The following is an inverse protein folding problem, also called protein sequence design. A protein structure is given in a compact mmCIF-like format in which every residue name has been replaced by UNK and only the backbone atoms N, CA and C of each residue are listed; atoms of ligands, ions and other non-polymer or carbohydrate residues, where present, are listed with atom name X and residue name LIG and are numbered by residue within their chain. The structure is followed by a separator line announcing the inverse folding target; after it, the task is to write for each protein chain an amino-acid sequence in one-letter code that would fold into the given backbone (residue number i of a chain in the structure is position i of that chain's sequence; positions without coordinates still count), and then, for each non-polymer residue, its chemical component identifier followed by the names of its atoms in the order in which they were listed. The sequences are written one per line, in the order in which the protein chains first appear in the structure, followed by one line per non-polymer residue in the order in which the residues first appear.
data_IF_523792502305
#
_entry.id   IF_523792502305
#
_cell.length_a   1.000
_cell.length_b   1.000
_cell.length_c   1.000
_cell.angle_alpha   90.00
_cell.angle_beta   90.00
_cell.angle_gamma   90.00
#
_symmetry.space_group_name_H-M   'P 1'
#
loop_
_entity.id
_entity.type
_entity.pdbx_description
1 polymer ?
#
# COMPACT_ATOMS: atom_id res chain seq x y z
N UNK A 1 27.10 -1.66 -3.46
CA UNK A 1 25.33 -2.30 -3.13
C UNK A 1 25.39 -3.56 -3.39
N UNK A 2 24.78 -4.60 -2.60
CA UNK A 2 24.32 -5.86 -3.19
C UNK A 2 22.91 -5.77 -3.91
N UNK A 3 22.27 -6.65 -4.81
CA UNK A 3 21.01 -6.97 -5.09
C UNK A 3 20.39 -7.72 -4.00
N UNK A 4 19.49 -7.26 -3.27
CA UNK A 4 18.42 -7.67 -2.52
C UNK A 4 17.68 -8.88 -2.27
N UNK A 5 17.81 -9.44 -3.51
CA UNK A 5 17.40 -10.53 -4.76
C UNK A 5 18.05 -11.09 -5.98
N UNK A 6 19.28 -12.23 -5.44
CA UNK A 6 19.96 -12.20 -6.28
C UNK A 6 19.49 -13.70 -7.16
N UNK A 7 18.93 -14.19 -6.51
CA UNK A 7 18.40 -15.40 -7.18
C UNK A 7 17.19 -15.73 -8.06
N UNK A 8 16.67 -14.58 -8.12
CA UNK A 8 15.54 -13.91 -8.41
C UNK A 8 15.43 -12.90 -9.62
N UNK A 9 15.04 -13.93 -10.95
CA UNK A 9 14.74 -12.31 -12.18
C UNK A 9 13.44 -11.50 -11.27
N UNK A 10 13.39 -9.98 -11.63
CA UNK A 10 12.26 -9.32 -11.29
C UNK A 10 12.29 -8.33 -12.72
N UNK A 11 10.95 -8.21 -12.91
CA UNK A 11 10.30 -7.19 -14.38
C UNK A 11 9.54 -6.60 -13.94
N UNK A 12 8.81 -6.33 -12.82
CA UNK A 12 8.30 -5.45 -12.61
C UNK A 12 8.09 -5.08 -11.24
N UNK A 13 7.86 -3.93 -10.44
CA UNK A 13 7.54 -3.62 -9.00
C UNK A 13 6.08 -3.22 -8.60
N UNK A 14 5.32 -4.30 -7.53
CA UNK A 14 4.13 -3.69 -7.50
C UNK A 14 3.80 -3.13 -5.94
N UNK A 15 3.70 -1.93 -5.80
CA UNK A 15 3.96 -0.83 -4.57
C UNK A 15 2.22 -1.27 -4.07
N UNK A 16 2.17 -1.44 -2.74
CA UNK A 16 1.39 -1.30 -2.23
C UNK A 16 1.48 0.52 -1.23
N UNK A 17 0.39 1.17 -1.27
CA UNK A 17 0.39 2.63 -1.17
C UNK A 17 0.83 3.53 0.21
N UNK A 18 -0.28 2.96 1.43
CA UNK A 18 -0.02 3.87 2.63
C UNK A 18 0.80 2.87 3.80
N UNK A 19 1.79 3.55 4.47
CA UNK A 19 2.76 2.69 5.24
C UNK A 19 3.73 2.29 3.76
N UNK A 20 3.90 2.39 3.24
CA UNK A 20 4.84 1.68 2.00
C UNK A 20 5.66 2.83 1.07
N UNK A 21 4.84 3.86 0.25
CA UNK A 21 5.19 4.70 -0.49
C UNK A 21 4.81 6.16 0.26
N UNK A 22 4.07 6.02 0.76
CA UNK A 22 3.81 7.40 1.78
C UNK A 22 2.93 7.04 2.95
N UNK A 23 2.95 7.27 3.82
CA UNK A 23 2.54 7.81 4.84
C UNK A 23 0.98 8.53 5.54
N UNK A 24 0.15 8.06 5.58
CA UNK A 24 -1.36 8.42 5.89
C UNK A 24 -1.97 8.56 6.86
N UNK A 25 -1.01 8.21 7.81
CA UNK A 25 -1.67 8.14 9.41
C UNK A 25 -2.23 8.82 10.25
N UNK A 26 -1.56 10.05 9.70
CA UNK A 26 -2.05 11.19 10.50
C UNK A 26 -3.41 11.68 10.26
N UNK A 27 -3.93 12.03 8.91
CA UNK A 27 -5.11 12.18 8.29
C UNK A 27 -5.45 11.01 8.95
N UNK A 28 -5.46 10.12 8.44
CA UNK A 28 -6.66 8.58 8.48
C UNK A 28 -6.48 8.87 10.30
N UNK A 29 -6.00 8.27 11.06
CA UNK A 29 -6.18 8.46 12.77
C UNK A 29 -7.10 9.55 13.25
N UNK A 30 -7.10 10.74 12.16
CA UNK A 30 -7.69 11.92 12.81
C UNK A 30 -9.19 11.93 12.33
N UNK A 31 -8.94 11.61 11.79
CA UNK A 31 -10.70 11.37 10.31
C UNK A 31 -11.62 9.85 11.36
N UNK A 32 -11.02 8.77 11.60
CA UNK A 32 -11.31 7.74 12.36
C UNK A 32 -11.70 7.94 13.76
N UNK A 33 -10.58 8.92 14.62
CA UNK A 33 -10.85 9.52 15.91
C UNK A 33 -11.87 9.92 15.88
N UNK A 34 -12.00 11.31 15.24
CA UNK A 34 -13.97 11.93 14.94
C UNK A 34 -14.58 10.67 14.65
N UNK A 35 -14.99 10.13 13.89
CA UNK A 35 -15.69 8.95 13.39
C UNK A 35 -16.30 8.11 14.82
N UNK A 36 -15.11 7.44 15.75
CA UNK A 36 -15.17 6.89 16.61
C UNK A 36 -16.20 7.65 17.98
N UNK A 37 -15.43 9.22 18.06
CA UNK A 37 -16.13 9.47 18.85
C UNK A 37 -17.57 9.58 18.75
N UNK A 38 -17.86 9.84 17.53
CA UNK A 38 -19.34 9.94 17.33
C UNK A 38 -20.01 8.77 17.33
N UNK A 39 -19.54 7.54 17.50
CA UNK A 39 -20.29 6.13 17.79
C UNK A 39 -20.15 5.54 19.15
N UNK A 40 -19.06 6.87 20.02
CA UNK A 40 -19.17 6.13 21.32
C UNK A 40 -18.28 5.39 21.86
N UNK A 41 -17.07 4.85 20.53
CA UNK A 41 -16.27 4.09 20.47
C UNK A 41 -15.10 4.34 21.06
N UNK A 42 -14.14 3.62 22.18
CA UNK A 42 -12.70 3.85 22.46
C UNK A 42 -12.26 3.89 21.00
N UNK A 43 -11.55 5.36 21.27
CA UNK A 43 -10.54 5.63 20.18
C UNK A 43 -9.53 4.81 20.12
N UNK A 44 -8.68 5.00 21.53
CA UNK A 44 -7.50 3.86 21.37
C UNK A 44 -7.46 2.59 21.26
N UNK A 45 -8.24 2.20 21.74
CA UNK A 45 -8.53 0.83 21.21
C UNK A 45 -9.04 0.45 19.49
N UNK A 46 -10.09 1.29 19.11
CA UNK A 46 -10.23 0.92 17.91
C UNK A 46 -9.39 1.06 16.86
N UNK A 47 -8.49 2.84 17.27
CA UNK A 47 -7.43 3.33 15.79
C UNK A 47 -6.58 2.00 15.07
N UNK A 48 -5.43 1.49 16.36
CA UNK A 48 -4.83 -0.01 15.72
C UNK A 48 -5.26 -0.66 14.59
N UNK A 49 -6.66 -0.73 14.62
CA UNK A 49 -7.55 -1.94 13.63
C UNK A 49 -8.28 -1.33 12.20
N UNK A 50 -7.80 0.06 12.10
CA UNK A 50 -8.32 0.68 10.73
C UNK A 50 -7.35 -0.08 9.56
N UNK A 51 -5.93 0.40 9.73
CA UNK A 51 -4.67 -0.13 8.68
C UNK A 51 -4.80 -1.03 8.65
N UNK A 52 -4.85 -0.77 6.77
CA UNK A 52 -4.20 -2.17 6.01
C UNK A 52 -5.46 -2.72 5.52
N UNK A 53 -6.88 -2.56 6.21
CA UNK A 53 -8.16 -2.98 5.68
C UNK A 53 -9.12 -1.75 4.92
N UNK A 54 -10.18 -2.42 4.12
CA UNK A 54 -11.09 -1.66 3.41
C UNK A 54 -12.01 -1.13 4.52
N UNK A 55 -12.06 0.34 4.74
CA UNK A 55 -13.42 1.16 5.57
C UNK A 55 -13.94 0.51 5.33
N UNK A 56 -15.14 0.15 4.85
CA UNK A 56 -16.22 -0.72 4.75
C UNK A 56 -16.36 -1.88 5.49
N UNK A 57 -15.08 -2.79 5.45
CA UNK A 57 -15.05 -3.88 6.25
C UNK A 57 -14.64 -3.63 7.69
N UNK A 58 -13.95 -2.40 7.86
CA UNK A 58 -13.88 -2.01 9.37
C UNK A 58 -15.02 -1.64 10.16
N UNK A 59 -15.67 -1.22 9.23
CA UNK A 59 -17.06 -0.31 9.80
C UNK A 59 -18.48 -1.82 10.16
N UNK A 60 -18.68 -2.65 8.93
CA UNK A 60 -18.98 -4.33 8.85
C UNK A 60 -18.94 -5.15 9.93
N UNK A 61 -17.27 -5.03 10.71
CA UNK A 61 -16.90 -5.96 11.86
C UNK A 61 -17.44 -5.80 13.54
N UNK A 62 -17.64 -3.93 13.41
CA UNK A 62 -18.09 -3.75 14.65
C UNK A 62 -19.53 -3.74 14.80
N UNK A 63 -20.21 -3.97 13.73
CA UNK A 63 -21.87 -4.39 13.64
C UNK A 63 -22.71 -3.09 14.64
N UNK A 64 -22.04 -2.33 14.31
CA UNK A 64 -22.99 -1.18 15.12
C UNK A 64 -24.41 -0.86 14.88
N UNK A 65 -25.69 -1.14 15.55
CA UNK A 65 -26.82 -0.61 15.08
C UNK A 65 -27.30 0.86 14.41
N UNK A 66 -28.45 0.73 13.50
CA UNK A 66 -28.37 1.50 12.59
C UNK A 66 -27.10 2.01 11.99
N UNK A 67 -26.17 1.78 12.06
CA UNK A 67 -24.94 2.67 10.92
C UNK A 67 -24.88 1.60 9.88
N UNK A 68 -24.76 2.21 8.40
CA UNK A 68 -24.97 1.83 6.91
C UNK A 68 -23.72 1.59 6.55
N UNK A 69 -23.00 0.45 6.83
CA UNK A 69 -20.96 0.10 6.32
C UNK A 69 -20.70 0.91 5.45
N UNK A 70 -21.64 1.06 4.49
CA UNK A 70 -20.98 1.50 2.69
C UNK A 70 -21.35 3.14 3.22
N UNK A 71 -22.46 3.95 3.32
CA UNK A 71 -22.50 5.07 3.67
C UNK A 71 -21.32 5.71 4.68
N UNK A 72 -21.61 5.27 5.59
CA UNK A 72 -20.08 5.63 6.58
C UNK A 72 -19.09 5.52 5.68
N UNK A 73 -18.39 4.81 5.11
CA UNK A 73 -17.31 4.38 4.40
C UNK A 73 -16.89 5.82 3.53
N UNK A 74 -18.02 5.47 2.74
CA UNK A 74 -17.99 6.47 1.79
C UNK A 74 -17.58 7.76 2.01
N UNK A 75 -18.47 8.75 3.38
CA UNK A 75 -18.14 9.73 3.86
C UNK A 75 -16.60 10.01 4.74
N UNK A 76 -16.58 8.66 5.31
CA UNK A 76 -14.41 8.79 5.94
C UNK A 76 -14.32 8.86 4.68
N UNK A 77 -14.06 8.49 3.81
CA UNK A 77 -13.56 8.47 1.85
C UNK A 77 -13.85 9.98 1.65
N UNK A 78 -14.26 10.53 1.82
CA UNK A 78 -14.75 11.93 1.38
C UNK A 78 -14.06 12.70 2.17
N UNK A 79 -13.61 12.65 3.56
CA UNK A 79 -13.19 13.28 4.59
C UNK A 79 -11.80 13.32 4.53
N UNK A 80 -10.85 11.96 4.11
CA UNK A 80 -10.03 11.75 4.20
C UNK A 80 -9.53 12.49 2.79
N UNK A 81 -10.39 12.70 1.56
CA UNK A 81 -10.14 13.59 0.47
C UNK A 81 -9.51 14.79 0.75
N UNK A 82 -10.85 15.80 1.45
CA UNK A 82 -10.72 17.07 2.56
C UNK A 82 -9.76 16.91 2.76
N UNK A 83 -9.55 16.16 4.02
CA UNK A 83 -8.16 16.33 5.19
C UNK A 83 -6.84 15.28 4.29
N UNK A 84 -5.95 16.28 3.76
CA UNK A 84 -4.83 15.49 3.25
C UNK A 84 -3.37 16.39 4.14
N UNK A 85 -3.84 16.41 5.27
CA UNK A 85 -2.83 17.11 6.23
C UNK A 85 -1.68 16.31 6.96
N UNK A 86 -0.78 16.12 6.65
CA UNK A 86 0.74 15.32 7.49
C UNK A 86 0.49 13.78 6.36
N UNK A 87 -0.63 13.94 4.99
CA UNK A 87 0.32 12.99 4.14
C UNK A 87 1.47 12.91 3.88
N UNK A 88 2.38 12.11 3.74
CA UNK A 88 3.74 12.69 3.41
C UNK A 88 4.51 11.12 3.17
N UNK A 89 5.19 11.53 1.85
CA UNK A 89 6.37 10.74 1.03
C UNK A 89 7.07 9.90 2.21
N UNK A 90 7.03 8.15 1.74
CA UNK A 90 7.74 7.70 2.43
C UNK A 90 9.34 8.09 2.00
N UNK A 91 10.85 8.49 2.84
CA UNK A 91 11.05 8.87 2.59
C UNK A 91 12.26 8.27 1.54
N UNK A 92 12.72 9.09 0.37
CA UNK A 92 12.85 8.41 -0.74
C UNK A 92 12.23 7.55 -1.88
N UNK A 93 10.74 7.13 -1.69
CA UNK A 93 10.22 6.79 -2.17
C UNK A 93 10.31 7.40 -3.84
N UNK A 94 9.58 8.46 -3.74
CA UNK A 94 9.33 9.79 -5.02
C UNK A 94 10.59 9.19 -5.84
N UNK A 95 12.06 9.06 -5.64
CA UNK A 95 13.28 9.28 -6.28
C UNK A 95 13.31 8.11 -6.93
N UNK A 96 13.04 6.71 -6.11
CA UNK A 96 13.36 4.99 -6.00
C UNK A 96 12.44 5.12 -7.65
N UNK A 97 11.10 5.31 -7.33
CA UNK A 97 9.85 5.48 -8.25
C UNK A 97 10.10 6.08 -9.43
N UNK A 98 10.76 7.52 -9.69
CA UNK A 98 11.34 8.36 -10.45
C UNK A 98 12.26 7.18 -11.23
N UNK A 99 13.23 6.22 -10.76
CA UNK A 99 13.74 5.54 -11.78
C UNK A 99 13.45 4.42 -12.35
N UNK A 100 12.09 4.24 -12.10
CA UNK A 100 11.55 2.84 -12.76
C UNK A 100 10.71 3.33 -14.15
N UNK A 101 10.92 2.41 -15.51
CA UNK A 101 10.35 3.14 -16.51
C UNK A 101 8.94 2.56 -15.91
N UNK A 102 8.03 3.82 -16.51
CA UNK A 102 6.16 3.53 -16.66
C UNK A 102 5.64 2.15 -16.73
N UNK A 103 6.05 1.38 -17.53
CA UNK A 103 5.76 -0.23 -17.62
C UNK A 103 6.00 -1.03 -16.52
N UNK A 104 7.02 -0.73 -15.67
CA UNK A 104 7.81 -1.80 -15.06
C UNK A 104 7.22 -1.63 -13.35
N UNK A 105 6.35 -0.49 -13.19
CA UNK A 105 5.40 -0.50 -11.97
C UNK A 105 4.09 -0.27 -11.81
N UNK A 106 3.67 -0.25 -10.58
CA UNK A 106 1.88 -0.46 -10.42
C UNK A 106 1.95 0.32 -9.24
N UNK A 107 0.55 0.91 -8.43
CA UNK A 107 0.76 0.89 -7.33
C UNK A 107 -0.60 -0.12 -6.73
N UNK A 108 -0.99 -1.25 -5.80
CA UNK A 108 -2.07 -1.87 -5.41
C UNK A 108 -2.24 -1.03 -4.16
N UNK A 109 -3.47 -1.32 -3.86
CA UNK A 109 -4.08 -0.13 -2.61
C UNK A 109 -5.80 -0.97 -1.95
N UNK A 110 -5.57 -1.09 -1.21
CA UNK A 110 -6.89 -1.41 -0.57
C UNK A 110 -7.95 0.02 -0.52
N UNK A 111 -7.03 1.17 -0.84
CA UNK A 111 -7.92 2.61 -0.57
C UNK A 111 -9.08 2.39 -2.00
N UNK A 112 -10.22 3.47 -2.23
CA UNK A 112 -10.74 3.52 -3.14
C UNK A 112 -9.53 4.54 -4.15
N UNK A 113 -9.96 4.40 -5.46
CA UNK A 113 -9.28 5.36 -6.43
C UNK A 113 -9.25 6.54 -6.19
N UNK A 114 -10.22 7.53 -5.61
CA UNK A 114 -10.44 8.79 -5.74
C UNK A 114 -9.10 9.22 -4.77
N UNK A 115 -9.71 8.25 -3.44
CA UNK A 115 -8.87 8.51 -2.12
C UNK A 115 -7.07 8.18 -2.37
N UNK A 116 -6.93 7.34 -3.30
CA UNK A 116 -5.75 6.75 -3.63
C UNK A 116 -4.70 7.84 -4.52
N UNK A 117 -5.85 8.60 -5.23
CA UNK A 117 -5.29 9.80 -6.40
C UNK A 117 -4.97 10.94 -5.43
N UNK A 118 -5.67 11.53 -4.47
CA UNK A 118 -5.81 12.50 -3.63
C UNK A 118 -4.37 11.80 -2.54
N UNK A 119 -4.05 11.31 -1.89
CA UNK A 119 -2.98 10.71 -1.36
C UNK A 119 -1.75 10.63 -1.80
N UNK A 120 -1.64 10.40 -3.24
CA UNK A 120 -0.53 10.20 -4.09
C UNK A 120 -0.06 11.94 -4.37
N UNK A 121 -1.37 12.75 -5.07
CA UNK A 121 -0.98 13.94 -5.74
C UNK A 121 -0.57 14.58 -3.82
N UNK A 122 -1.27 14.91 -2.75
CA UNK A 122 -0.64 15.36 -1.65
C UNK A 122 0.83 15.02 -1.49
N UNK A 123 1.29 13.46 -1.51
CA UNK A 123 2.41 13.26 -1.12
C UNK A 123 3.42 13.65 -1.78
N UNK A 124 3.20 14.43 -3.35
CA UNK A 124 4.06 14.49 -4.22
C UNK A 124 4.72 13.05 -5.09
N UNK A 125 4.23 11.98 -5.26
CA UNK A 125 4.07 10.71 -5.68
C UNK A 125 3.45 10.71 -7.09
N UNK A 126 4.24 10.34 -8.32
CA UNK A 126 3.67 10.55 -9.60
C UNK A 126 2.23 9.31 -9.94
N UNK A 127 1.51 9.80 -10.47
CA UNK A 127 0.40 8.86 -10.76
C UNK A 127 0.87 7.97 -11.13
N UNK A 128 0.98 6.48 -11.30
CA UNK A 128 1.16 5.34 -11.69
C UNK A 128 0.49 5.31 -13.15
N UNK A 129 1.59 5.03 -13.72
CA UNK A 129 0.20 4.07 -15.31
C UNK A 129 -0.32 2.86 -15.45
N UNK A 130 -0.26 2.48 -13.92
CA UNK A 130 -1.60 1.23 -13.66
C UNK A 130 -1.93 1.82 -12.04
N UNK A 131 -2.44 1.90 -11.51
CA UNK A 131 -3.23 1.48 -10.25
C UNK A 131 -4.49 0.39 -10.18
N UNK A 132 -4.37 0.01 -9.24
CA UNK A 132 -4.88 -1.16 -8.40
C UNK A 132 -5.51 -0.61 -7.49
N UNK A 133 -6.83 -0.16 -7.23
CA UNK A 133 -7.48 -0.12 -6.14
C UNK A 133 -8.83 -0.22 -5.67
N UNK A 134 -9.37 -0.37 -4.38
CA UNK A 134 -10.51 -1.26 -3.96
C UNK A 134 -11.47 -1.67 -4.88
N UNK A 135 -12.02 -1.11 -5.96
CA UNK A 135 -12.83 -1.09 -6.93
C UNK A 135 -12.67 -1.86 -7.94
N UNK A 136 -11.18 -2.43 -8.18
CA UNK A 136 -10.96 -3.19 -9.14
C UNK A 136 -10.65 -4.32 -9.25
N UNK A 137 -10.49 -4.80 -7.68
CA UNK A 137 -10.68 -6.59 -7.17
C UNK A 137 -12.31 -6.84 -5.96
N UNK A 138 -12.69 -8.43 -6.34
CA UNK A 138 -13.68 -8.40 -5.48
C UNK A 138 -12.87 -8.33 -3.73
N UNK A 139 -12.08 -9.25 -3.57
CA UNK A 139 -11.57 -9.64 -2.65
C UNK A 139 -9.94 -8.94 -2.13
N UNK A 140 -9.89 -8.19 -1.41
CA UNK A 140 -9.39 -6.97 -0.85
C UNK A 140 -7.98 -7.90 0.07
N UNK A 141 -6.74 -7.40 0.64
CA UNK A 141 -5.69 -8.39 0.84
C UNK A 141 -6.42 -8.78 2.28
N UNK A 142 -6.02 -9.61 2.49
CA UNK A 142 -4.91 -10.45 2.19
C UNK A 142 -4.81 -11.51 1.25
N UNK A 143 -6.44 -11.44 0.24
CA UNK A 143 -6.22 -12.09 -1.03
C UNK A 143 -5.02 -11.38 -1.85
N UNK A 144 -4.67 -12.36 -2.80
CA UNK A 144 -3.65 -11.84 -4.29
C UNK A 144 -4.25 -11.26 -4.85
N UNK A 145 -5.72 -11.16 -5.15
CA UNK A 145 -5.83 -10.65 -6.02
C UNK A 145 -5.58 -9.01 -6.82
N UNK A 146 -5.45 -8.18 -5.71
CA UNK A 146 -4.84 -6.90 -6.78
C UNK A 146 -3.59 -6.99 -7.28
N UNK A 147 -2.21 -7.93 -6.60
CA UNK A 147 -0.51 -8.16 -7.03
C UNK A 147 -1.26 -8.92 -8.17
N UNK A 148 -2.01 -9.92 -8.40
CA UNK A 148 -2.26 -10.51 -9.72
C UNK A 148 -2.89 -9.99 -11.02
N UNK A 149 -3.26 -9.42 -10.49
CA UNK A 149 -4.40 -8.47 -11.39
C UNK A 149 -3.25 -7.51 -11.58
N UNK A 150 -2.39 -6.84 -11.01
CA UNK A 150 -1.27 -5.48 -11.38
C UNK A 150 -0.30 -6.69 -12.27
N UNK A 151 0.16 -7.75 -12.10
CA UNK A 151 1.45 -8.29 -12.82
C UNK A 151 0.45 -8.88 -14.32
N UNK A 152 -0.81 -9.21 -14.51
CA UNK A 152 -1.48 -9.47 -15.62
C UNK A 152 -1.28 -8.19 -16.71
N UNK A 153 -2.18 -7.33 -15.94
CA UNK A 153 -2.03 -6.20 -16.69
C UNK A 153 -0.98 -5.37 -17.06
N UNK A 154 0.49 -5.45 -16.51
CA UNK A 154 1.43 -5.35 -17.11
C UNK A 154 2.41 -6.42 -17.87
N UNK A 155 1.76 -7.35 -17.91
CA UNK A 155 1.99 -8.40 -19.05
C UNK A 155 3.66 -9.13 -18.44
N UNK A 156 3.48 -8.88 -17.01
CA UNK A 156 4.39 -9.67 -16.73
C UNK A 156 4.42 -11.09 -15.64
N UNK A 157 5.19 -12.31 -15.52
CA UNK A 157 4.36 -13.32 -14.72
C UNK A 157 4.92 -12.75 -12.93
N UNK A 158 3.70 -13.40 -12.32
CA UNK A 158 3.52 -13.10 -10.82
C UNK A 158 4.98 -13.29 -10.36
N UNK A 159 5.76 -14.64 -10.63
CA UNK A 159 7.09 -14.88 -9.67
C UNK A 159 8.04 -14.31 -10.31
N UNK A 160 7.62 -13.18 -11.51
CA UNK A 160 8.89 -12.01 -11.69
C UNK A 160 8.67 -10.79 -11.18
N UNK A 161 7.78 -11.00 -10.75
CA UNK A 161 7.18 -9.43 -9.82
C UNK A 161 7.72 -9.51 -8.49
N UNK A 162 8.49 -7.99 -7.86
CA UNK A 162 8.50 -7.92 -6.43
C UNK A 162 7.32 -6.72 -5.81
N UNK A 163 6.92 -7.52 -4.60
CA UNK A 163 6.10 -6.79 -3.69
C UNK A 163 6.62 -6.27 -3.20
N UNK A 164 6.44 -4.85 -2.66
CA UNK A 164 6.84 -3.77 -1.65
C UNK A 164 5.57 -3.43 -0.60
N UNK A 165 5.42 -3.55 0.53
CA UNK A 165 4.56 -3.92 1.50
C UNK A 165 5.01 -3.54 3.13
N UNK A 166 3.78 -2.92 3.60
CA UNK A 166 4.16 -3.16 5.24
C UNK A 166 3.57 -3.47 6.12
N UNK A 167 2.05 -3.62 5.61
CA UNK A 167 0.91 -4.17 6.44
C UNK A 167 1.12 -6.20 6.62
N UNK A 168 0.38 -6.88 7.67
CA UNK A 168 0.60 -8.12 7.61
C UNK A 168 -0.61 -8.28 6.64
N UNK A 169 -1.37 -7.40 6.37
CA UNK A 169 -2.42 -7.82 5.23
C UNK A 169 -1.64 -8.33 3.79
N UNK A 170 -1.13 -7.30 3.47
CA UNK A 170 -0.01 -6.77 2.08
C UNK A 170 0.71 -7.91 1.89
N UNK A 171 1.27 -8.33 3.35
CA UNK A 171 2.36 -9.11 2.89
C UNK A 171 1.95 -10.69 2.56
N UNK A 172 1.24 -10.87 3.69
CA UNK A 172 0.19 -12.25 3.61
C UNK A 172 -0.16 -12.37 1.72
N UNK A 173 -0.85 -11.55 1.17
CA UNK A 173 -1.44 -11.07 0.16
C UNK A 173 0.18 -11.04 -1.09
N UNK A 174 1.37 -10.50 -1.13
CA UNK A 174 1.90 -10.85 -1.62
C UNK A 174 2.74 -12.31 -1.64
N UNK A 175 2.40 -12.63 -0.40
CA UNK A 175 3.11 -14.48 -0.83
C UNK A 175 2.22 -15.64 -1.08
N UNK A 176 0.87 -15.13 -0.85
CA UNK A 176 -0.30 -15.68 -1.24
C UNK A 176 -0.62 -15.71 -3.47
N UNK A 177 0.24 -14.80 -3.80
CA UNK A 177 0.37 -14.40 -4.85
C UNK A 177 1.30 -15.00 -5.91
N UNK A 178 2.59 -15.41 -4.45
CA UNK A 178 3.57 -16.26 -5.42
C UNK A 178 5.14 -15.23 -5.61
N UNK A 179 4.74 -13.79 -5.27
CA UNK A 179 5.72 -12.62 -5.78
C UNK A 179 6.76 -13.36 -4.62
N UNK A 180 7.72 -12.47 -5.23
CA UNK A 180 9.15 -12.30 -4.03
C UNK A 180 8.66 -10.47 -3.43
N UNK A 181 8.52 -10.51 -1.54
CA UNK A 181 8.28 -9.52 -0.87
C UNK A 181 9.65 -9.06 -0.25
N UNK A 182 9.66 -7.17 -0.10
CA UNK A 182 10.18 -6.48 0.57
C UNK A 182 9.45 -5.79 1.26
N UNK A 183 9.65 -5.70 2.94
CA UNK A 183 9.38 -4.79 4.02
C UNK A 183 9.48 -3.99 4.03
N UNK A 184 8.78 -2.82 4.08
CA UNK A 184 8.79 -1.19 4.13
C UNK A 184 8.47 -1.25 5.90
N UNK A 185 9.84 -0.36 6.25
CA UNK A 185 9.09 -0.39 8.00
C UNK A 185 9.33 0.74 8.54
N UNK A 186 9.02 1.94 7.80
CA UNK A 186 9.30 3.45 8.17
C UNK A 186 8.38 3.78 8.75
N UNK A 187 6.73 2.95 8.87
CA UNK A 187 5.63 3.41 9.52
C UNK A 187 5.52 2.48 10.67
N UNK A 188 6.53 1.27 11.02
CA UNK A 188 6.37 0.30 12.22
C UNK A 188 6.78 0.85 13.27
N UNK A 189 5.83 0.92 14.55
CA UNK A 189 6.18 1.15 15.82
C UNK A 189 6.93 0.63 16.77
N UNK A 190 7.19 -1.05 15.93
CA UNK A 190 8.07 -1.91 16.56
C UNK A 190 8.48 -2.72 15.65
N UNK A 191 9.60 -3.84 15.38
CA UNK A 191 10.43 -4.46 14.67
C UNK A 191 9.39 -5.14 14.27
N UNK A 192 9.51 -5.46 12.82
CA UNK A 192 8.65 -6.46 12.20
C UNK A 192 9.03 -7.69 12.40
N UNK A 193 8.45 -8.80 12.94
CA UNK A 193 8.17 -9.76 12.98
C UNK A 193 8.16 -10.86 11.19
N UNK A 194 8.95 -10.35 10.37
CA UNK A 194 8.96 -11.14 9.39
C UNK A 194 10.30 -12.36 9.11
N UNK A 195 10.19 -12.98 7.71
CA UNK A 195 11.14 -14.02 7.13
C UNK A 195 11.33 -13.22 6.09
N UNK A 196 10.91 -12.14 5.71
CA UNK A 196 11.11 -11.42 4.13
C UNK A 196 12.22 -10.47 4.23
N UNK A 197 13.20 -9.71 3.32
CA UNK A 197 14.25 -8.75 3.66
C UNK A 197 12.95 -7.51 3.76
N UNK A 198 13.50 -6.82 4.83
CA UNK A 198 13.09 -5.82 5.17
C UNK A 198 14.16 -4.66 5.06
N UNK A 199 13.21 -3.41 4.48
CA UNK A 199 14.55 -2.08 4.65
C UNK A 199 13.29 -1.33 5.52
N UNK A 200 14.12 -0.13 6.10
CA UNK A 200 13.21 1.45 6.62
C UNK A 200 12.59 2.15 5.95
N UNK A 201 13.58 2.37 4.68
CA UNK A 201 12.97 3.60 4.13
C UNK A 201 13.43 3.13 2.28
N UNK A 202 14.06 4.20 1.13
CA UNK A 202 13.83 3.47 0.24
C UNK A 202 15.38 4.95 -0.29
N UNK A 203 15.86 5.05 1.11
CA UNK A 203 17.07 6.02 0.90
C UNK A 203 17.94 5.61 1.08
N UNK A 204 18.78 4.26 1.33
CA UNK A 204 19.39 3.44 1.22
C UNK A 204 19.19 2.80 -0.13
N UNK A 205 18.30 2.42 -0.79
CA UNK A 205 18.16 1.78 -1.90
C UNK A 205 18.31 2.29 -3.83
N UNK A 206 18.57 1.26 -4.49
CA UNK A 206 19.23 1.99 -6.00
C UNK A 206 18.26 0.90 -6.81
N UNK A 207 17.98 1.21 -7.77
CA UNK A 207 17.13 0.72 -8.63
C UNK A 207 18.12 0.26 -10.40
N UNK A 208 18.52 -0.18 -10.94
CA UNK A 208 18.50 -0.77 -12.58
C UNK A 208 18.10 -1.24 -13.09
N UNK A 209 17.73 -1.11 -14.28
CA UNK A 209 17.03 -2.37 -15.66
C UNK A 209 17.79 -2.21 -16.78
N UNK A 210 18.21 -3.44 -16.92
CA UNK A 210 18.71 -4.09 -17.92
C UNK A 210 17.77 -3.71 -19.57
N UNK A 211 18.96 -3.93 -20.47
CA UNK A 211 18.14 -3.86 -21.83
C UNK A 211 17.08 -5.36 -21.88
N UNK A 212 16.81 -6.20 -21.05
CA UNK A 212 16.19 -6.58 -21.82
C UNK A 212 15.46 -6.74 -20.56
N UNK A 213 14.57 -5.66 -19.61
CA UNK A 213 13.68 -5.49 -19.33
C UNK A 213 13.89 -5.69 -17.12
N UNK A 214 14.60 -6.28 -16.93
CA UNK A 214 15.15 -6.87 -15.96
C UNK A 214 15.09 -5.71 -15.06
N UNK A 215 14.35 -5.85 -13.83
CA UNK A 215 14.85 -5.00 -12.95
C UNK A 215 15.54 -5.52 -11.42
N UNK A 216 16.84 -4.59 -10.96
CA UNK A 216 17.85 -5.01 -9.99
C UNK A 216 17.78 -3.81 -8.46
N UNK A 217 16.84 -4.60 -7.65
CA UNK A 217 16.97 -3.71 -6.53
C UNK A 217 18.47 -3.86 -5.69
N UNK A 218 18.92 -2.79 -4.98
CA UNK A 218 20.36 -2.57 -4.91
C UNK A 218 19.97 -2.14 -2.97
N UNK A 219 20.67 -2.35 -1.72
CA UNK A 219 20.86 -1.52 -0.65
C UNK A 219 22.93 -1.94 -0.20
#
# INVERSE_FOLDING_TARGET
MSPLFPDRRIEALLFDMDGTVLSSIKSAERIWAAWAERHGLDVAAFLPTIHGIQSVETIRRLGLPGVDPVAEAAAITDAEIEDVDGIDPIAGAGAFIAALPPARWAIVTSAPRRLAQARLAAAGIPLPRLLIAAEDVTRSKPAPDGFLLAAERLGVGIGNCLVLEDSPAGIAAGEASGAAVLVITATHTHPAATIHTSVTDYTGLSVTVATDGSVTVRA
#
